data_IF_010189351469
#
_entry.id   IF_010189351469
#
_cell.length_a   1.000
_cell.length_b   1.000
_cell.length_c   1.000
_cell.angle_alpha   90.00
_cell.angle_beta   90.00
_cell.angle_gamma   90.00
#
_symmetry.space_group_name_H-M   'P 1'
#
loop_
_entity.id
_entity.type
_entity.pdbx_description
1 polymer ?
#
# COMPACT_ATOMS: atom_id res chain seq x y z
N UNK A 1 -10.00 16.34 -18.79
CA UNK A 1 -9.74 14.96 -17.83
C UNK A 1 -11.44 14.63 -17.85
N UNK A 2 -11.52 13.05 -17.94
CA UNK A 2 -12.58 12.80 -17.58
C UNK A 2 -13.31 12.59 -16.38
N UNK A 3 -14.86 12.80 -16.80
CA UNK A 3 -15.35 12.86 -15.00
C UNK A 3 -15.07 11.75 -13.94
N UNK A 4 -14.99 10.84 -14.19
CA UNK A 4 -14.18 9.42 -13.60
C UNK A 4 -13.20 9.46 -13.05
N UNK A 5 -12.16 10.24 -13.89
CA UNK A 5 -11.14 10.16 -13.37
C UNK A 5 -11.12 11.49 -12.12
N UNK A 6 -11.58 12.62 -11.95
CA UNK A 6 -12.09 13.89 -11.52
C UNK A 6 -12.49 13.21 -9.95
N UNK A 7 -13.32 12.28 -10.52
CA UNK A 7 -14.11 11.56 -8.93
C UNK A 7 -13.09 10.67 -8.20
N UNK A 8 -12.22 10.16 -8.80
CA UNK A 8 -11.03 8.96 -8.43
C UNK A 8 -10.23 10.03 -7.64
N UNK A 9 -9.83 11.10 -8.03
CA UNK A 9 -9.04 12.05 -7.42
C UNK A 9 -9.75 12.65 -5.90
N UNK A 10 -10.90 13.01 -6.23
CA UNK A 10 -11.20 13.74 -4.92
C UNK A 10 -11.76 12.29 -3.99
N UNK A 11 -12.28 11.42 -4.43
CA UNK A 11 -12.20 10.43 -3.57
C UNK A 11 -10.84 9.82 -2.30
N UNK A 12 -9.69 9.89 -3.76
CA UNK A 12 -8.22 9.56 -3.34
C UNK A 12 -7.75 10.55 -2.09
N UNK A 13 -8.03 12.09 -2.16
CA UNK A 13 -8.10 12.58 -1.70
C UNK A 13 -9.09 13.05 -0.25
N UNK A 14 -10.12 13.10 -0.32
CA UNK A 14 -11.15 12.83 0.95
C UNK A 14 -10.99 11.78 2.04
N UNK A 15 -10.69 10.48 0.61
CA UNK A 15 -10.76 9.34 1.79
C UNK A 15 -9.78 8.78 2.11
N UNK A 16 -8.45 9.17 1.84
CA UNK A 16 -6.63 9.21 2.14
C UNK A 16 -6.90 7.83 3.68
N UNK A 17 -6.99 8.60 4.53
CA UNK A 17 -7.00 7.58 5.91
C UNK A 17 -7.40 6.62 6.00
N UNK A 18 -9.01 6.62 5.30
CA UNK A 18 -9.59 5.29 5.22
C UNK A 18 -8.85 3.98 4.09
N UNK A 19 -8.51 4.74 2.99
CA UNK A 19 -7.45 4.19 2.25
C UNK A 19 -6.50 3.22 2.90
N UNK A 20 -5.25 4.20 3.68
CA UNK A 20 -4.20 3.93 4.44
C UNK A 20 -4.65 2.93 5.50
N UNK A 21 -5.92 2.77 5.87
CA UNK A 21 -6.82 1.88 7.09
C UNK A 21 -6.57 0.95 6.32
N UNK A 22 -7.08 0.60 5.08
CA UNK A 22 -7.43 -0.48 3.98
C UNK A 22 -6.03 -1.34 4.09
N UNK A 23 -5.08 -0.68 3.42
CA UNK A 23 -3.76 -1.02 3.46
C UNK A 23 -3.09 -1.36 4.34
N UNK A 24 -3.16 -1.07 5.34
CA UNK A 24 -2.15 -1.40 6.59
C UNK A 24 -3.19 -2.77 7.32
N UNK A 25 -4.33 -3.12 7.01
CA UNK A 25 -4.52 -4.27 7.43
C UNK A 25 -4.53 -5.08 5.99
N UNK A 26 -4.77 -5.07 4.57
CA UNK A 26 -4.33 -5.69 4.21
C UNK A 26 -2.87 -6.30 3.57
N UNK A 27 -1.81 -5.28 4.52
CA UNK A 27 -0.65 -5.96 4.27
C UNK A 27 0.03 -6.49 5.29
N UNK A 28 -0.83 -6.47 6.16
CA UNK A 28 -0.89 -7.06 7.67
C UNK A 28 0.36 -5.98 8.71
N UNK A 29 0.50 -5.20 8.50
CA UNK A 29 1.56 -4.46 9.48
C UNK A 29 1.14 -2.75 9.62
N UNK A 30 1.87 -1.97 10.17
CA UNK A 30 1.46 -0.58 10.20
C UNK A 30 2.58 0.21 9.42
N UNK A 31 2.10 0.93 8.41
CA UNK A 31 3.26 1.61 7.80
C UNK A 31 3.24 3.13 7.97
N UNK A 32 3.80 4.10 7.75
CA UNK A 32 4.13 5.47 8.43
C UNK A 32 3.24 6.14 7.37
N UNK A 33 2.96 7.23 7.87
CA UNK A 33 2.03 8.20 6.83
C UNK A 33 2.83 8.47 6.16
N UNK A 34 4.36 9.01 5.57
CA UNK A 34 5.22 9.22 4.89
C UNK A 34 4.95 8.19 3.84
N UNK A 35 5.46 6.55 4.11
CA UNK A 35 4.74 5.51 3.31
C UNK A 35 3.60 5.76 2.45
N UNK A 36 2.74 6.29 3.25
CA UNK A 36 1.65 6.10 2.77
C UNK A 36 1.45 7.51 1.14
N UNK A 37 1.94 8.72 1.83
CA UNK A 37 2.45 9.90 0.89
C UNK A 37 2.75 9.50 -0.25
N UNK A 38 3.94 8.40 -0.15
CA UNK A 38 4.89 8.12 -1.44
C UNK A 38 3.90 6.97 -2.34
N UNK A 39 3.10 6.35 -2.24
CA UNK A 39 2.48 6.03 -2.75
C UNK A 39 1.06 6.85 -3.74
N UNK A 40 0.44 7.85 -2.32
CA UNK A 40 -0.50 8.53 -3.28
C UNK A 40 0.26 9.35 -4.22
N UNK A 41 1.63 9.95 -4.11
CA UNK A 41 2.20 11.16 -4.80
C UNK A 41 2.34 10.12 -6.48
N UNK A 42 3.04 9.08 -6.20
CA UNK A 42 3.62 7.88 -7.58
C UNK A 42 1.99 7.94 -8.13
N UNK A 43 1.20 7.25 -7.53
CA UNK A 43 -0.52 7.03 -8.51
C UNK A 43 -0.47 8.51 -8.89
N UNK A 44 -0.42 9.60 -8.57
CA UNK A 44 -0.31 11.20 -9.33
C UNK A 44 0.66 11.16 -10.44
N UNK A 45 1.38 10.22 -10.24
CA UNK A 45 2.34 11.17 -11.18
C UNK A 45 2.35 10.09 -12.20
N UNK A 46 2.10 8.92 -12.17
CA UNK A 46 2.18 8.17 -13.17
C UNK A 46 0.47 8.11 -13.64
N UNK A 47 -0.45 8.88 -13.38
CA UNK A 47 -2.02 9.49 -13.59
C UNK A 47 -2.35 7.79 -13.77
N UNK A 48 -2.25 7.42 -12.39
CA UNK A 48 -3.50 6.17 -12.08
C UNK A 48 -4.74 6.16 -11.98
N UNK A 49 -5.18 7.50 -11.80
CA UNK A 49 -6.62 8.04 -12.62
C UNK A 49 -7.15 7.92 -13.69
N UNK A 50 -5.73 7.48 -14.54
CA UNK A 50 -6.67 7.65 -16.00
C UNK A 50 -6.34 5.79 -15.58
N UNK A 51 -5.85 4.86 -15.30
CA UNK A 51 -5.49 3.40 -15.66
C UNK A 51 -7.13 3.00 -15.73
N UNK A 52 -7.10 1.88 -16.68
CA UNK A 52 -8.35 1.14 -17.35
C UNK A 52 -9.02 0.24 -16.56
N UNK A 53 -8.11 -0.19 -15.62
CA UNK A 53 -8.74 -0.99 -14.17
C UNK A 53 -9.05 -0.11 -12.91
N UNK A 54 -8.90 1.47 -12.74
CA UNK A 54 -9.12 1.47 -11.98
C UNK A 54 -10.41 2.28 -11.54
N UNK A 55 -11.24 2.20 -10.40
CA UNK A 55 -12.46 2.19 -10.49
C UNK A 55 -12.62 2.76 -8.74
N UNK A 56 -13.66 3.59 -8.38
CA UNK A 56 -14.02 4.22 -7.24
C UNK A 56 -13.95 3.42 -6.00
N UNK A 57 -14.74 1.76 -6.18
CA UNK A 57 -14.52 0.60 -5.78
C UNK A 57 -13.64 -0.05 -5.30
N UNK A 58 -12.41 0.15 -5.95
CA UNK A 58 -10.75 -0.70 -6.09
C UNK A 58 -9.80 0.31 -5.51
N UNK A 59 -10.18 1.70 -5.54
CA UNK A 59 -9.06 3.07 -5.32
C UNK A 59 -8.44 2.31 -4.22
N UNK A 60 -8.54 2.02 -2.90
CA UNK A 60 -7.29 1.60 -2.35
C UNK A 60 -5.94 0.83 -2.51
N UNK A 61 -6.47 -0.16 -3.19
CA UNK A 61 -5.45 -0.82 -4.02
C UNK A 61 -4.81 -0.28 -5.42
N UNK A 62 -5.34 0.16 -6.38
CA UNK A 62 -4.91 0.77 -7.27
C UNK A 62 -4.18 1.76 -6.80
N UNK A 63 -3.90 2.95 -5.36
CA UNK A 63 -3.13 3.60 -5.22
C UNK A 63 -2.11 3.03 -4.67
N UNK A 64 -2.21 1.59 -4.45
CA UNK A 64 -1.02 0.75 -3.60
C UNK A 64 -0.09 -0.02 -4.93
N UNK A 65 -0.91 -0.07 -6.05
CA UNK A 65 -0.15 -0.75 -7.07
C UNK A 65 0.52 -0.03 -8.27
N UNK A 66 0.34 1.36 -8.10
CA UNK A 66 1.02 2.34 -8.79
C UNK A 66 1.50 3.02 -7.77
N UNK A 67 2.07 2.43 -6.49
CA UNK A 67 3.11 2.90 -5.07
C UNK A 67 3.88 2.55 -5.62
N UNK A 68 5.54 3.38 -5.30
CA UNK A 68 6.84 2.79 -6.02
C UNK A 68 7.23 2.21 -5.25
N UNK A 69 8.42 1.06 -5.32
CA UNK A 69 8.97 0.35 -4.53
C UNK A 69 9.36 0.96 -3.40
N UNK A 70 8.87 0.43 -1.90
CA UNK A 70 8.82 0.82 -1.01
C UNK A 70 9.71 0.43 0.63
N UNK A 71 10.84 1.09 0.82
CA UNK A 71 11.54 0.62 1.85
C UNK A 71 10.44 0.57 3.18
N UNK A 72 10.91 -0.90 3.43
CA UNK A 72 10.85 -1.39 5.00
C UNK A 72 11.22 -0.60 6.24
N UNK A 73 12.37 -0.37 5.98
CA UNK A 73 13.29 0.51 7.04
C UNK A 73 12.63 1.29 7.74
N UNK A 74 12.13 1.52 9.25
CA UNK A 74 11.69 2.27 9.52
C UNK A 74 10.09 1.83 9.91
N UNK A 75 9.58 1.07 9.31
CA UNK A 75 8.07 0.51 9.32
C UNK A 75 8.23 -0.56 10.53
N UNK A 76 6.84 -0.44 11.30
CA UNK A 76 6.55 -1.39 12.23
C UNK A 76 6.03 -2.51 11.62
N UNK A 77 6.59 -3.69 11.07
CA UNK A 77 6.65 -4.50 10.43
C UNK A 77 6.25 -6.18 11.51
N UNK A 78 6.77 -5.64 12.86
CA UNK A 78 6.55 -6.85 13.66
C UNK A 78 5.11 -7.37 13.99
N UNK A 79 3.76 -6.68 13.42
CA UNK A 79 2.65 -7.05 13.41
C UNK A 79 2.25 -8.32 12.63
N UNK A 80 3.18 -8.50 11.41
CA UNK A 80 3.20 -9.64 10.53
C UNK A 80 4.19 -10.58 10.80
N UNK A 81 3.18 -11.66 11.61
CA UNK A 81 4.22 -12.62 11.73
C UNK A 81 5.42 -13.27 11.12
N UNK A 82 4.74 -13.61 9.84
CA UNK A 82 5.51 -14.42 8.73
C UNK A 82 6.49 -13.85 8.41
N UNK A 83 6.64 -12.22 7.75
CA UNK A 83 7.11 -11.10 7.52
C UNK A 83 8.46 -11.35 8.40
N UNK A 84 8.30 -10.88 9.27
CA UNK A 84 8.86 -10.49 10.98
C UNK A 84 10.02 -11.70 11.03
N UNK A 85 9.67 -13.02 10.62
CA UNK A 85 9.92 -14.17 11.08
C UNK A 85 10.95 -14.54 10.03
N UNK A 86 10.82 -14.36 9.00
CA UNK A 86 11.61 -14.67 7.70
C UNK A 86 12.25 -13.09 7.46
N UNK A 87 12.35 -11.94 8.40
CA UNK A 87 13.08 -10.86 7.95
C UNK A 87 14.33 -11.72 9.21
N UNK A 88 14.01 -11.72 10.20
CA UNK A 88 14.99 -12.27 11.52
C UNK A 88 15.46 -13.44 10.73
N UNK A 89 15.22 -14.31 10.33
CA UNK A 89 16.05 -15.73 9.74
C UNK A 89 16.96 -15.50 8.60
N UNK A 90 16.40 -14.41 7.68
CA UNK A 90 16.94 -13.67 6.25
C UNK A 90 17.76 -13.18 6.31
N UNK A 91 18.08 -12.03 6.83
CA UNK A 91 18.35 -10.82 6.55
C UNK A 91 19.26 -10.58 8.64
N UNK A 92 20.10 -10.94 9.03
CA UNK A 92 21.18 -10.93 10.03
C UNK A 92 21.49 -9.60 10.41
N UNK A 93 21.38 -8.91 9.27
CA UNK A 93 21.90 -7.47 9.23
C UNK A 93 21.05 -6.48 10.08
N UNK A 94 19.23 -6.63 9.66
CA UNK A 94 18.54 -6.07 10.44
C UNK A 94 18.15 -6.40 11.53
N UNK A 95 17.89 -5.01 12.17
CA UNK A 95 17.19 -4.96 13.87
C UNK A 95 16.15 -4.66 13.49
N UNK A 96 15.30 -6.19 14.72
CA UNK A 96 14.02 -6.69 14.57
C UNK A 96 13.54 -6.88 15.85
N UNK A 97 13.70 -5.43 17.00
CA UNK A 97 13.59 -5.87 18.64
C UNK A 97 12.18 -6.05 18.78
N UNK A 98 11.49 -6.64 19.87
CA UNK A 98 10.03 -6.89 20.48
C UNK A 98 9.48 -5.86 20.18
N UNK A 99 9.23 -4.22 20.06
CA UNK A 99 8.53 -3.40 19.46
C UNK A 99 8.15 -3.66 18.47
N UNK A 100 8.71 -4.40 17.31
CA UNK A 100 8.20 -4.69 15.86
C UNK A 100 8.68 -3.70 14.45
N UNK A 101 9.63 -2.65 15.04
CA UNK A 101 10.23 -1.88 14.09
C UNK A 101 11.34 -2.34 13.39
N UNK A 102 11.31 -2.47 12.00
CA UNK A 102 12.44 -2.68 11.15
C UNK A 102 13.67 -1.18 11.55
N UNK A 103 14.52 -2.06 11.97
CA UNK A 103 15.53 -0.69 11.93
C UNK A 103 17.05 -0.90 11.96
N UNK A 104 17.93 -0.59 12.18
CA UNK A 104 19.83 -0.74 11.85
C UNK A 104 20.02 -1.80 13.07
N UNK A 105 20.61 -2.54 12.66
CA UNK A 105 20.99 -4.22 13.07
C UNK A 105 22.49 -3.94 12.95
N UNK A 106 23.57 -5.18 13.31
CA UNK A 106 24.21 -5.02 12.81
C UNK A 106 25.50 -4.38 11.29
N UNK A 107 24.55 -4.42 10.58
CA UNK A 107 24.64 -3.85 9.19
C UNK A 107 24.34 -2.76 8.27
N UNK A 108 24.37 -2.79 7.19
CA UNK A 108 23.34 -1.99 6.14
C UNK A 108 22.68 -3.17 5.78
N UNK A 109 21.38 -2.84 4.99
CA UNK A 109 20.53 -3.69 4.78
C UNK A 109 19.13 -3.23 4.04
N UNK A 110 18.90 -3.50 2.64
CA UNK A 110 17.78 -2.85 1.96
C UNK A 110 16.70 -4.08 1.82
N UNK A 111 15.69 -3.94 2.85
CA UNK A 111 14.42 -4.86 2.32
C UNK A 111 13.27 -3.86 1.71
N UNK A 112 12.55 -4.21 0.91
CA UNK A 112 11.63 -3.55 0.30
C UNK A 112 10.52 -4.05 -0.35
N UNK A 113 9.62 -3.23 -0.50
CA UNK A 113 7.89 -3.89 -0.74
C UNK A 113 7.76 -3.29 -1.82
N UNK A 114 6.80 -3.98 -2.50
CA UNK A 114 5.92 -3.56 -4.07
C UNK A 114 5.17 -4.63 -3.91
N UNK A 115 4.27 -3.93 -5.10
CA UNK A 115 2.73 -4.58 -5.19
C UNK A 115 2.60 -4.38 -7.38
N UNK A 116 2.27 -5.65 -7.42
CA UNK A 116 2.68 -6.27 -8.26
C UNK A 116 1.38 -6.96 -8.97
N UNK A 117 1.55 -7.07 -10.48
CA UNK A 117 0.13 -8.01 -10.95
C UNK A 117 -1.21 -8.02 -10.96
N UNK A 118 -1.80 -6.56 -10.74
CA UNK A 118 -3.11 -6.43 -10.66
C UNK A 118 -3.72 -7.20 -11.41
N UNK A 119 -4.71 -7.93 -11.24
CA UNK A 119 -5.93 -9.04 -11.53
C UNK A 119 -6.90 -8.81 -11.58
N UNK A 120 -7.98 -8.95 -12.67
CA UNK A 120 -9.35 -8.98 -12.49
C UNK A 120 -9.53 -10.72 -13.07
N UNK A 121 -10.57 -11.16 -12.74
CA UNK A 121 -10.80 -12.83 -12.65
C UNK A 121 -12.59 -12.57 -12.81
N UNK A 122 -13.21 -12.81 -14.14
CA UNK A 122 -14.03 -13.61 -13.72
C UNK A 122 -14.70 -14.82 -13.23
N UNK A 123 -15.67 -15.33 -12.11
CA UNK A 123 -15.79 -16.35 -11.44
C UNK A 123 -16.72 -17.09 -12.36
N UNK A 124 -17.07 -18.59 -11.83
CA UNK A 124 -18.43 -19.16 -12.13
C UNK A 124 -19.24 -18.52 -11.91
N UNK A 125 -19.39 -17.83 -10.75
CA UNK A 125 -20.74 -17.15 -10.31
C UNK A 125 -20.81 -15.79 -11.03
N UNK A 126 -20.83 -15.90 -12.19
CA UNK A 126 -20.40 -14.14 -12.65
C UNK A 126 -19.79 -13.19 -11.53
N UNK A 127 -19.20 -13.19 -10.54
CA UNK A 127 -19.12 -12.67 -9.46
C UNK A 127 -17.31 -11.65 -10.29
N UNK A 128 -16.91 -10.55 -10.26
CA UNK A 128 -15.33 -10.32 -10.39
C UNK A 128 -14.73 -10.34 -9.60
N UNK A 129 -13.46 -11.24 -9.47
CA UNK A 129 -12.65 -10.81 -8.56
C UNK A 129 -11.17 -10.06 -9.02
N UNK A 130 -10.87 -9.28 -8.29
CA UNK A 130 -9.72 -8.65 -8.48
C UNK A 130 -8.81 -9.09 -7.45
N UNK A 131 -7.25 -8.82 -7.55
CA UNK A 131 -6.46 -8.65 -6.99
C UNK A 131 -5.32 -8.10 -7.25
N UNK A 132 -4.18 -8.38 -6.43
CA UNK A 132 -2.61 -8.04 -6.71
C UNK A 132 -1.87 -9.18 -5.45
N UNK A 133 -0.68 -8.91 -6.25
CA UNK A 133 0.46 -9.35 -5.39
C UNK A 133 1.14 -8.20 -4.40
N UNK A 134 1.23 -8.65 -3.27
CA UNK A 134 2.15 -7.45 -2.32
C UNK A 134 3.82 -8.83 -2.48
N UNK A 135 4.53 -8.06 -2.83
CA UNK A 135 6.05 -8.84 -2.61
C UNK A 135 6.84 -8.38 -1.75
N UNK A 136 7.69 -8.97 -0.72
CA UNK A 136 8.79 -8.38 0.23
C UNK A 136 10.21 -9.20 -0.63
N UNK A 137 10.97 -8.45 -0.81
CA UNK A 137 12.50 -8.90 -0.94
C UNK A 137 13.39 -8.02 -0.55
N UNK A 138 14.77 -8.74 -0.17
CA UNK A 138 15.92 -8.59 0.37
C UNK A 138 16.90 -7.99 -1.01
N UNK A 139 17.41 -6.73 -1.24
CA UNK A 139 18.19 -6.16 -2.49
C UNK A 139 19.31 -6.13 -1.63
N UNK A 140 19.76 -6.48 -0.48
CA UNK A 140 20.91 -6.41 0.70
C UNK A 140 22.15 -6.75 -0.20
N UNK A 141 22.23 -7.69 -1.40
CA UNK A 141 23.40 -7.72 -1.93
C UNK A 141 22.85 -7.98 -3.36
N UNK A 142 22.33 -7.08 -4.30
CA UNK A 142 21.48 -7.45 -5.50
C UNK A 142 20.80 -5.94 -5.35
N UNK A 143 20.26 -5.08 -6.73
CA UNK A 143 19.69 -4.53 -7.02
C UNK A 143 18.89 -5.19 -8.26
N UNK A 144 19.02 -6.15 -8.63
CA UNK A 144 18.21 -7.07 -9.74
C UNK A 144 17.14 -7.98 -9.19
N UNK A 145 15.88 -7.30 -9.12
CA UNK A 145 14.23 -7.89 -8.57
C UNK A 145 14.49 -9.37 -8.81
N UNK A 146 15.07 -10.00 -10.13
CA UNK A 146 14.84 -11.09 -10.64
C UNK A 146 15.75 -12.11 -9.88
N UNK A 147 16.92 -11.84 -9.14
CA UNK A 147 17.93 -12.18 -8.38
C UNK A 147 17.64 -11.99 -6.32
N UNK A 148 16.87 -10.95 -6.48
CA UNK A 148 16.47 -10.93 -5.05
C UNK A 148 16.04 -11.92 -4.05
N UNK A 149 16.23 -12.09 -2.80
CA UNK A 149 15.90 -13.35 -2.42
C UNK A 149 14.66 -12.81 -2.05
N UNK A 150 13.77 -13.21 -2.36
CA UNK A 150 12.06 -13.00 -1.72
C UNK A 150 11.46 -13.39 -0.58
N UNK A 151 11.80 -12.92 0.74
CA UNK A 151 11.17 -12.82 2.35
C UNK A 151 9.67 -13.21 2.24
N UNK A 152 8.93 -12.69 1.87
CA UNK A 152 7.27 -12.91 1.97
C UNK A 152 6.82 -12.17 0.51
N UNK A 153 5.60 -13.16 0.59
CA UNK A 153 4.64 -12.96 -0.70
C UNK A 153 3.09 -13.27 -0.08
N UNK A 154 2.50 -12.29 -0.52
CA UNK A 154 0.82 -12.28 -0.38
C UNK A 154 0.14 -11.93 -1.43
N UNK A 155 -1.14 -12.64 -1.53
CA UNK A 155 -2.31 -12.39 -2.42
C UNK A 155 -3.07 -11.36 -1.98
N UNK A 156 -3.25 -10.00 -2.09
CA UNK A 156 -4.43 -9.41 -2.07
C UNK A 156 -5.63 -8.68 -2.70
N UNK A 157 -6.32 -9.76 -1.85
CA UNK A 157 -7.97 -9.70 -2.73
C UNK A 157 -8.69 -8.40 -2.23
N UNK A 158 -9.49 -8.03 -3.37
CA UNK A 158 -9.43 -6.84 -3.07
C UNK A 158 -11.17 -7.29 -2.17
N UNK A 159 -11.42 -5.99 -1.42
CA UNK A 159 -12.70 -6.25 -0.68
C UNK A 159 -13.52 -4.91 -0.95
N UNK A 160 -13.86 -4.79 -1.92
CA UNK A 160 -14.95 -3.55 -1.97
C UNK A 160 -16.02 -3.06 -1.03
N UNK A 161 -15.90 -3.74 -0.82
CA UNK A 161 -17.73 -3.79 0.06
C UNK A 161 -16.81 -3.04 1.30
N UNK A 162 -15.86 -3.64 1.97
CA UNK A 162 -14.98 -3.41 3.13
C UNK A 162 -15.08 -1.78 2.86
N UNK A 163 -14.48 -1.46 1.72
CA UNK A 163 -13.99 0.07 1.33
C UNK A 163 -15.00 0.85 1.40
N UNK A 164 -16.33 0.14 1.00
CA UNK A 164 -17.61 0.80 1.09
C UNK A 164 -18.74 1.45 2.16
N UNK A 165 -18.39 0.40 2.88
CA UNK A 165 -18.84 0.30 4.40
C UNK A 165 -17.96 1.54 5.08
N UNK A 166 -16.66 1.70 5.12
CA UNK A 166 -16.16 2.44 5.69
C UNK A 166 -16.38 3.52 5.44
N UNK A 167 -16.65 4.41 3.98
CA UNK A 167 -16.67 5.62 3.45
C UNK A 167 -18.15 5.73 3.87
N UNK A 168 -19.08 4.70 4.43
CA UNK A 168 -20.75 4.88 4.75
C UNK A 168 -20.43 5.02 5.88
N UNK A 169 -19.09 5.17 7.04
CA UNK A 169 -19.55 5.24 8.57
C UNK A 169 -19.73 6.59 8.62
N UNK A 170 -20.88 6.83 9.49
CA UNK A 170 -21.51 7.92 10.23
C UNK A 170 -20.69 8.67 10.64
N UNK A 171 -20.90 10.01 10.70
CA UNK A 171 -19.94 11.33 11.10
C UNK A 171 -19.66 10.98 12.76
N UNK A 172 -20.48 10.92 13.19
CA UNK A 172 -20.04 10.99 14.84
C UNK A 172 -19.56 9.51 15.57
N UNK A 173 -19.22 8.14 14.50
CA UNK A 173 -18.36 7.21 14.29
C UNK A 173 -17.17 7.10 14.10
N UNK A 174 -17.20 7.90 12.71
CA UNK A 174 -15.83 8.20 11.90
C UNK A 174 -14.89 8.58 12.76
N UNK A 175 -13.99 8.15 12.96
CA UNK A 175 -12.57 8.27 13.41
C UNK A 175 -11.58 8.55 11.99
N UNK A 176 -11.85 9.77 11.91
CA UNK A 176 -10.59 10.49 10.86
C UNK A 176 -9.62 10.79 11.52
N UNK A 177 -8.59 10.58 10.28
CA UNK A 177 -7.08 10.65 10.32
C UNK A 177 -6.99 12.34 9.82
N UNK A 178 -7.05 13.36 10.29
CA UNK A 178 -6.86 14.95 9.81
C UNK A 178 -5.01 14.61 9.42
N UNK A 179 -4.47 13.85 9.52
CA UNK A 179 -2.81 14.19 9.02
C UNK A 179 -2.73 13.82 8.32
N UNK A 180 -3.28 12.64 7.73
CA UNK A 180 -3.33 12.09 6.29
C UNK A 180 -4.09 12.70 5.72
N UNK A 181 -4.97 13.41 5.96
CA UNK A 181 -5.95 13.93 4.68
C UNK A 181 -5.27 15.28 4.62
N UNK A 182 -4.79 16.64 5.75
CA UNK A 182 -3.74 17.39 5.02
C UNK A 182 -2.54 16.81 3.80
N UNK A 183 -2.26 15.86 4.22
CA UNK A 183 -0.98 15.25 3.76
C UNK A 183 -1.74 15.14 1.91
N UNK A 184 -2.71 14.23 1.74
CA UNK A 184 -3.41 14.14 0.73
C UNK A 184 -3.26 15.67 -0.27
N UNK A 185 -4.34 16.27 0.75
CA UNK A 185 -3.99 17.76 0.47
C UNK A 185 -3.16 18.42 -0.23
N UNK A 186 -2.00 18.07 0.55
CA UNK A 186 -0.67 18.66 0.29
C UNK A 186 -0.11 18.48 -0.95
N UNK A 187 -0.32 16.88 -1.32
CA UNK A 187 0.50 16.11 -2.49
C UNK A 187 -0.21 16.53 -3.59
N UNK A 188 -1.80 16.65 -3.56
CA UNK A 188 -2.57 17.01 -4.97
C UNK A 188 -2.88 17.85 -5.27
N UNK A 189 -2.23 19.57 -4.51
CA UNK A 189 -2.10 20.89 -4.85
C UNK A 189 -0.54 20.66 -5.53
N UNK A 190 0.09 19.88 -5.81
CA UNK A 190 1.51 19.81 -6.59
C UNK A 190 0.89 19.02 -8.14
N UNK A 191 0.01 18.68 -8.28
CA UNK A 191 -0.30 18.22 -9.59
C UNK A 191 -1.67 18.54 -9.68
N UNK A 192 -2.35 19.67 -9.32
CA UNK A 192 -3.16 20.63 -9.87
C UNK A 192 -2.72 21.51 -10.83
N UNK A 193 -2.63 21.63 -12.09
CA UNK A 193 -2.15 22.63 -13.29
C UNK A 193 -2.74 23.94 -13.03
#
# INVERSE_FOLDING_TARGET
MGPVARQLIELAISEFDRIVLILRGDFGFRFSDAFAGRMLNQWFDSRGFCYTGAHLRNLPWMIAYFGPTQTLFGQRVGENAELSDRIRQKVPQAGLPKSGWLERGTGRFTVELQCLHHRMVQMDTGLLRESMKLRVQDFTLSNDATVAPTLYQKEVIFDPDRFERLMHTRSERARRDERLLERARTIAAKWQP
#
